data_IF_012580477893
#
_entry.id   IF_012580477893
#
_cell.length_a   1.000
_cell.length_b   1.000
_cell.length_c   1.000
_cell.angle_alpha   90.00
_cell.angle_beta   90.00
_cell.angle_gamma   90.00
#
_symmetry.space_group_name_H-M   'P 1'
#
loop_
_entity.id
_entity.type
_entity.pdbx_description
1 polymer ?
#
# COMPACT_ATOMS: atom_id res chain seq x y z
N UNK A 1 15.82 12.70 -22.33
CA UNK A 1 15.45 12.65 -20.64
C UNK A 1 15.16 11.13 -20.58
N UNK A 2 15.74 9.95 -20.18
CA UNK A 2 15.47 9.02 -20.50
C UNK A 2 14.62 8.49 -19.79
N UNK A 3 13.23 7.15 -20.46
CA UNK A 3 12.19 6.90 -19.66
C UNK A 3 12.99 5.36 -18.53
N UNK A 4 12.69 5.65 -17.66
CA UNK A 4 12.62 5.29 -16.38
C UNK A 4 11.81 4.29 -15.20
N UNK A 5 11.97 3.90 -14.47
CA UNK A 5 10.86 3.97 -13.15
C UNK A 5 11.92 3.86 -11.88
N UNK A 6 10.83 4.91 -10.52
CA UNK A 6 11.53 4.24 -9.12
C UNK A 6 10.86 3.28 -8.66
N UNK A 7 11.71 2.83 -7.91
CA UNK A 7 11.04 1.43 -6.95
C UNK A 7 11.36 2.13 -5.40
N UNK A 8 10.39 1.43 -4.92
CA UNK A 8 10.86 1.17 -3.09
C UNK A 8 10.92 0.04 -2.47
N UNK A 9 11.50 -0.31 -2.23
CA UNK A 9 11.64 -1.71 -1.34
C UNK A 9 11.07 -1.40 0.03
N UNK A 10 10.14 -2.63 0.58
CA UNK A 10 9.89 -2.76 1.91
C UNK A 10 10.61 -2.76 3.19
N UNK A 11 11.58 -2.39 2.84
CA UNK A 11 12.73 -2.07 4.08
C UNK A 11 13.24 -0.47 3.58
N UNK A 12 12.93 0.46 2.31
CA UNK A 12 12.94 1.62 2.06
C UNK A 12 13.88 2.28 1.52
N UNK A 13 14.28 1.11 0.63
CA UNK A 13 15.45 1.01 -0.52
C UNK A 13 14.81 2.16 -1.33
N UNK A 14 15.44 2.69 -2.06
CA UNK A 14 14.99 3.57 -3.30
C UNK A 14 16.61 3.05 -4.59
N UNK A 15 15.65 2.93 -5.73
CA UNK A 15 16.87 3.01 -6.86
C UNK A 15 15.73 3.32 -8.04
N UNK A 16 16.01 3.77 -8.99
CA UNK A 16 15.74 3.87 -10.52
C UNK A 16 15.73 2.47 -11.19
N UNK A 17 15.62 1.93 -12.52
CA UNK A 17 15.40 1.57 -13.42
C UNK A 17 16.44 1.83 -14.69
N UNK A 18 17.03 1.18 -15.51
CA UNK A 18 17.94 1.91 -16.47
C UNK A 18 17.00 2.34 -17.64
N UNK A 19 15.79 1.27 -17.57
CA UNK A 19 14.99 1.88 -18.62
C UNK A 19 13.10 1.98 -18.32
N UNK A 20 12.47 1.96 -18.97
CA UNK A 20 10.64 2.06 -18.57
C UNK A 20 9.96 0.92 -18.56
N UNK A 21 10.68 -0.66 -18.80
CA UNK A 21 10.09 -1.87 -19.01
C UNK A 21 9.41 -1.90 -17.73
N UNK A 22 8.28 -2.84 -17.46
CA UNK A 22 7.46 -2.92 -16.27
C UNK A 22 8.06 -3.94 -15.90
N UNK A 23 8.26 -4.15 -14.51
CA UNK A 23 8.42 -4.81 -13.49
C UNK A 23 7.72 -6.08 -13.46
N UNK A 24 8.07 -7.31 -14.37
CA UNK A 24 7.18 -8.39 -14.11
C UNK A 24 7.85 -9.17 -13.03
N UNK A 25 6.51 -9.83 -12.04
CA UNK A 25 6.80 -10.94 -10.77
C UNK A 25 5.94 -11.56 -11.44
N UNK A 26 7.49 -13.19 -11.61
CA UNK A 26 6.77 -14.32 -11.82
C UNK A 26 6.49 -14.85 -10.29
N UNK A 27 6.16 -16.17 -9.98
CA UNK A 27 5.78 -16.93 -9.07
C UNK A 27 6.53 -18.04 -9.29
N UNK A 28 7.35 -18.23 -10.56
CA UNK A 28 8.53 -19.34 -10.25
C UNK A 28 10.14 -18.78 -9.73
N UNK A 29 9.91 -17.69 -9.97
CA UNK A 29 11.20 -16.42 -9.84
C UNK A 29 11.82 -16.75 -8.29
N UNK A 30 12.98 -17.41 -8.25
CA UNK A 30 14.03 -17.56 -6.82
C UNK A 30 13.68 -16.48 -6.38
N UNK A 31 12.68 -16.01 -5.22
CA UNK A 31 13.17 -15.21 -3.89
C UNK A 31 14.58 -14.57 -3.38
N UNK A 32 15.05 -13.23 -3.13
CA UNK A 32 16.05 -12.62 -2.91
C UNK A 32 15.69 -11.91 -1.77
N UNK A 33 16.53 -11.66 -1.19
CA UNK A 33 16.49 -9.83 -0.15
C UNK A 33 16.19 -8.85 -0.86
N UNK A 34 15.68 -8.34 -0.06
CA UNK A 34 14.85 -6.60 -0.71
C UNK A 34 13.95 -6.87 -2.19
N UNK A 35 13.20 -7.73 -2.37
CA UNK A 35 12.57 -8.27 -3.43
C UNK A 35 11.14 -7.73 -3.52
N UNK A 36 10.70 -7.56 -2.34
CA UNK A 36 9.11 -7.09 -2.26
C UNK A 36 8.98 -5.45 -2.32
N UNK A 37 8.54 -5.34 -3.82
CA UNK A 37 8.76 -3.78 -4.28
C UNK A 37 7.12 -3.27 -3.70
N UNK A 38 7.28 -2.19 -3.06
CA UNK A 38 6.37 -1.80 -2.50
C UNK A 38 5.33 -0.64 -2.60
N UNK A 39 6.18 -0.10 -3.73
CA UNK A 39 5.75 0.96 -4.69
C UNK A 39 7.03 1.45 -6.10
N UNK A 40 5.88 1.26 -7.18
CA UNK A 40 7.07 1.52 -8.29
C UNK A 40 6.26 2.66 -8.97
N UNK A 41 6.42 3.34 -9.82
CA UNK A 41 6.83 4.63 -10.89
C UNK A 41 7.07 4.87 -11.43
N UNK A 42 6.41 5.58 -12.89
CA UNK A 42 7.59 5.69 -14.36
C UNK A 42 7.52 7.36 -13.95
N UNK A 43 9.19 7.31 -14.40
CA UNK A 43 9.65 8.98 -14.36
C UNK A 43 10.96 8.80 -15.52
N UNK A 44 11.65 10.36 -15.78
CA UNK A 44 12.38 9.64 -16.30
C UNK A 44 13.73 10.32 -15.91
N UNK A 45 15.12 10.10 -16.67
CA UNK A 45 16.14 10.15 -15.80
C UNK A 45 16.64 11.57 -14.83
N UNK A 46 16.15 12.32 -15.46
CA UNK A 46 16.36 13.72 -14.79
C UNK A 46 14.90 14.48 -14.76
N UNK A 47 13.39 13.63 -14.30
CA UNK A 47 12.69 14.23 -13.80
C UNK A 47 12.63 14.33 -12.48
N UNK A 48 11.31 14.44 -11.45
CA UNK A 48 11.24 14.13 -10.09
C UNK A 48 9.70 13.03 -10.02
N UNK A 49 9.88 12.43 -8.95
CA UNK A 49 8.87 11.58 -8.55
C UNK A 49 7.74 12.53 -7.52
N UNK A 50 6.47 12.56 -6.92
CA UNK A 50 6.14 12.10 -5.26
C UNK A 50 6.33 11.03 -4.58
N UNK A 51 6.81 11.45 -3.39
CA UNK A 51 6.88 10.47 -1.94
C UNK A 51 5.66 11.11 -0.91
N UNK A 52 4.26 10.29 -0.70
CA UNK A 52 3.43 10.81 -0.12
C UNK A 52 3.78 10.23 1.08
N UNK A 53 3.60 10.98 1.96
CA UNK A 53 3.64 10.34 3.79
C UNK A 53 2.39 10.29 4.93
N UNK A 54 2.82 9.50 5.76
CA UNK A 54 1.89 9.29 6.69
C UNK A 54 1.41 10.61 7.18
N UNK A 55 1.66 11.60 7.49
CA UNK A 55 1.06 13.16 7.82
C UNK A 55 0.91 13.62 6.97
N UNK A 56 0.31 13.40 6.01
CA UNK A 56 -0.41 14.14 4.53
C UNK A 56 0.66 15.05 3.92
N UNK A 57 1.94 14.55 4.13
CA UNK A 57 2.81 15.09 3.22
C UNK A 57 3.06 14.74 1.79
N UNK A 58 3.42 15.31 0.88
CA UNK A 58 4.28 14.83 -0.55
C UNK A 58 5.56 15.50 -1.01
N UNK A 59 6.56 15.02 -0.46
CA UNK A 59 7.45 15.68 -0.91
C UNK A 59 8.00 14.98 -2.21
N UNK A 60 9.20 16.14 -2.77
CA UNK A 60 9.42 15.83 -4.02
C UNK A 60 10.76 15.54 -4.45
N UNK A 61 11.06 14.25 -5.19
CA UNK A 61 11.72 13.36 -5.17
C UNK A 61 12.86 13.34 -6.51
N UNK A 62 14.07 13.70 -6.31
CA UNK A 62 14.90 14.16 -7.70
C UNK A 62 15.14 12.50 -8.01
N UNK A 63 14.86 12.30 -9.51
CA UNK A 63 15.53 10.71 -9.94
C UNK A 63 16.93 10.94 -10.15
N UNK A 64 17.33 11.75 -10.46
CA UNK A 64 18.87 11.77 -11.07
C UNK A 64 20.03 11.53 -9.77
N UNK A 65 19.45 11.47 -8.57
CA UNK A 65 20.21 11.48 -7.55
C UNK A 65 20.07 10.22 -6.79
N UNK A 66 19.13 8.96 -7.51
CA UNK A 66 18.81 7.98 -7.58
C UNK A 66 20.01 6.93 -7.95
N UNK A 67 20.12 5.96 -7.37
CA UNK A 67 21.34 4.66 -7.88
C UNK A 67 20.20 4.43 -8.98
N UNK A 68 20.93 3.68 -10.02
CA UNK A 68 20.61 3.23 -11.22
C UNK A 68 20.83 1.67 -10.97
N UNK A 69 20.23 0.71 -11.30
CA UNK A 69 20.22 -0.26 -10.87
C UNK A 69 20.83 -1.33 -12.24
N UNK A 70 21.60 -1.99 -12.14
CA UNK A 70 22.01 -2.98 -13.26
C UNK A 70 20.65 -3.27 -14.10
N UNK A 71 20.72 -2.85 -15.61
CA UNK A 71 20.01 -3.89 -16.48
C UNK A 71 19.74 -5.31 -16.78
N UNK A 72 19.11 -5.61 -15.83
CA UNK A 72 19.29 -7.18 -15.93
C UNK A 72 18.00 -7.51 -16.44
N UNK A 73 17.60 -8.21 -17.13
CA UNK A 73 16.34 -8.90 -17.61
C UNK A 73 15.44 -9.92 -16.89
N UNK A 74 16.16 -9.98 -15.32
CA UNK A 74 15.66 -10.38 -13.84
C UNK A 74 15.07 -9.87 -13.45
N UNK A 75 14.07 -9.92 -12.48
CA UNK A 75 12.89 -9.27 -11.44
C UNK A 75 14.03 -8.00 -10.46
N UNK A 76 13.67 -6.75 -10.69
CA UNK A 76 14.36 -6.36 -9.79
C UNK A 76 14.78 -6.54 -8.42
N UNK A 77 15.49 -6.48 -7.48
CA UNK A 77 16.05 -6.54 -5.56
C UNK A 77 16.69 -5.09 -5.56
N UNK A 78 16.34 -4.50 -4.75
CA UNK A 78 16.88 -3.43 -4.13
C UNK A 78 17.67 -3.26 -3.46
N UNK A 79 19.08 -4.47 -3.33
CA UNK A 79 19.84 -4.79 -2.57
C UNK A 79 21.09 -3.95 -3.15
N UNK A 80 20.75 -3.22 -4.19
CA UNK A 80 21.58 -1.77 -4.50
C UNK A 80 21.60 -0.81 -4.39
N UNK A 81 20.20 -0.58 -3.69
CA UNK A 81 19.23 1.05 -3.69
C UNK A 81 20.27 1.66 -2.24
N UNK A 82 19.66 2.83 -2.14
CA UNK A 82 20.07 3.35 -0.99
C UNK A 82 18.60 3.92 -0.02
N UNK A 83 18.99 4.10 0.91
CA UNK A 83 17.80 4.65 2.31
C UNK A 83 17.14 5.74 2.02
N UNK A 84 15.58 5.70 2.14
CA UNK A 84 15.00 6.92 2.17
C UNK A 84 15.38 8.30 2.75
N UNK A 85 16.20 7.91 3.67
CA UNK A 85 16.22 8.58 4.52
C UNK A 85 18.06 10.00 3.98
N UNK A 86 18.48 9.48 3.35
CA UNK A 86 19.76 10.20 2.07
C UNK A 86 19.12 11.06 1.35
N UNK A 87 17.32 10.74 0.90
CA UNK A 87 17.06 11.58 -0.02
C UNK A 87 16.08 12.17 0.72
N UNK A 88 15.28 11.98 1.57
CA UNK A 88 14.37 12.95 2.26
C UNK A 88 14.17 12.88 3.57
N UNK A 89 13.85 14.44 3.90
CA UNK A 89 13.91 14.52 5.72
C UNK A 89 12.50 14.17 5.95
N UNK A 90 12.17 13.64 6.87
CA UNK A 90 10.73 12.74 7.58
C UNK A 90 11.05 13.10 8.63
N UNK A 91 9.46 14.04 9.45
CA UNK A 91 9.23 14.38 10.46
C UNK A 91 9.61 13.18 11.47
N UNK A 92 9.54 13.37 12.97
CA UNK A 92 9.15 12.49 13.66
C UNK A 92 8.09 11.65 13.70
N UNK A 93 8.16 10.09 13.68
CA UNK A 93 7.24 9.14 13.49
C UNK A 93 5.85 9.44 12.30
N UNK A 94 7.07 10.20 11.28
CA UNK A 94 6.54 9.97 9.59
C UNK A 94 6.92 8.92 9.14
N UNK A 95 6.22 8.16 8.21
CA UNK A 95 6.38 7.16 7.21
C UNK A 95 6.37 7.47 6.00
N UNK A 96 7.13 7.34 5.07
CA UNK A 96 6.79 7.01 3.45
C UNK A 96 5.60 5.95 3.22
N UNK A 97 4.52 6.16 2.44
CA UNK A 97 3.50 5.51 2.26
C UNK A 97 3.20 4.88 0.31
N UNK A 98 3.57 6.39 -0.34
CA UNK A 98 3.87 5.28 -1.90
C UNK A 98 4.56 6.44 -2.08
N UNK A 99 5.02 5.90 -3.63
CA UNK A 99 5.45 7.17 -4.71
C UNK A 99 4.18 7.45 -5.56
N UNK A 100 4.48 8.57 -6.45
CA UNK A 100 3.67 8.64 -7.31
C UNK A 100 4.35 9.82 -8.45
N UNK A 101 3.22 9.92 -9.22
CA UNK A 101 3.94 10.40 -10.71
C UNK A 101 3.79 11.89 -10.01
N UNK A 102 4.20 12.87 -10.70
CA UNK A 102 3.86 14.15 -11.15
C UNK A 102 3.33 15.19 -12.31
N UNK A 103 2.32 14.21 -12.78
CA UNK A 103 2.02 14.79 -14.29
C UNK A 103 0.78 15.13 -13.76
N UNK A 104 0.38 16.19 -14.72
CA UNK A 104 -1.12 16.38 -14.94
C UNK A 104 -2.04 15.78 -15.61
N UNK A 105 -1.85 14.17 -16.36
CA UNK A 105 -2.56 13.44 -17.15
C UNK A 105 -2.67 12.47 -15.77
N UNK A 106 -1.98 12.43 -14.73
CA UNK A 106 -2.40 11.52 -13.81
C UNK A 106 -4.26 11.27 -13.01
N UNK A 107 -4.71 10.08 -13.27
CA UNK A 107 -6.01 10.32 -12.88
C UNK A 107 -6.22 10.64 -11.40
N UNK A 108 -4.83 10.81 -10.80
CA UNK A 108 -4.56 11.28 -9.18
C UNK A 108 -4.72 10.30 -8.26
N UNK A 109 -4.25 10.67 -7.06
CA UNK A 109 -3.85 10.03 -5.54
C UNK A 109 -5.05 9.70 -4.66
N UNK A 110 -5.83 8.29 -4.85
CA UNK A 110 -6.49 7.80 -3.63
C UNK A 110 -5.68 8.00 -2.51
N UNK A 111 -6.49 8.38 -1.17
CA UNK A 111 -5.84 8.06 -0.03
C UNK A 111 -6.72 7.73 0.90
N UNK A 112 -6.44 6.52 2.13
CA UNK A 112 -7.22 6.39 3.12
C UNK A 112 -6.32 6.29 4.29
N UNK A 113 -7.40 6.90 5.76
CA UNK A 113 -6.83 7.51 6.63
C UNK A 113 -7.37 6.17 8.03
N UNK A 114 -6.67 6.46 8.57
CA UNK A 114 -6.87 5.87 10.10
C UNK A 114 -8.03 5.83 10.80
N UNK A 115 -8.90 7.03 10.53
CA UNK A 115 -10.05 7.33 11.11
C UNK A 115 -10.68 7.14 9.93
N UNK A 116 -10.83 6.02 8.75
CA UNK A 116 -11.68 5.56 8.23
C UNK A 116 -12.09 6.82 7.13
N UNK A 117 -10.96 7.80 6.93
CA UNK A 117 -11.54 8.95 5.97
C UNK A 117 -11.03 8.36 4.37
N UNK A 118 -11.52 8.58 3.72
CA UNK A 118 -11.30 8.45 2.34
C UNK A 118 -11.07 10.43 1.23
N UNK A 119 -9.75 10.00 0.24
CA UNK A 119 -10.16 11.05 -0.76
C UNK A 119 -8.82 10.33 -1.87
N UNK A 120 -9.96 11.48 -3.06
CA UNK A 120 -9.37 11.18 -4.36
C UNK A 120 -8.55 12.71 -4.55
N UNK A 121 -7.14 12.60 -4.78
CA UNK A 121 -6.75 14.23 -4.88
C UNK A 121 -6.01 14.55 -6.19
N UNK A 122 -6.80 15.67 -6.84
CA UNK A 122 -6.72 15.62 -8.04
C UNK A 122 -5.37 15.95 -8.56
N UNK A 123 -3.97 15.82 -9.46
CA UNK A 123 -3.15 16.11 -10.05
C UNK A 123 -2.80 17.66 -10.20
N UNK A 124 -2.48 18.29 -9.34
CA UNK A 124 -2.24 19.57 -8.99
C UNK A 124 -0.57 19.72 -8.18
N UNK A 125 -0.05 19.81 -8.70
CA UNK A 125 1.65 19.64 -8.30
C UNK A 125 2.75 20.72 -8.94
N UNK A 126 2.44 22.27 -8.25
CA UNK A 126 3.31 23.52 -8.51
C UNK A 126 4.53 23.22 -8.90
N UNK A 127 5.21 23.18 -9.91
CA UNK A 127 6.94 22.63 -10.06
C UNK A 127 7.73 23.32 -9.19
N UNK A 128 7.74 24.67 -8.98
CA UNK A 128 8.61 25.70 -7.80
C UNK A 128 8.21 24.67 -6.44
N UNK A 129 7.82 23.83 -6.02
CA UNK A 129 7.43 23.31 -4.31
C UNK A 129 7.65 22.05 -4.17
N UNK A 130 8.93 22.19 -3.34
CA UNK A 130 9.44 20.62 -2.89
C UNK A 130 8.57 19.91 -1.90
N UNK A 131 7.54 20.68 -1.35
CA UNK A 131 6.81 20.36 -0.47
C UNK A 131 5.28 20.83 -0.58
N UNK A 132 4.44 19.82 -0.69
CA UNK A 132 3.10 20.16 -0.71
C UNK A 132 2.40 19.10 0.11
N UNK A 133 1.35 19.73 0.57
CA UNK A 133 0.13 18.73 1.40
C UNK A 133 -0.91 18.07 0.43
N UNK A 134 -1.17 16.83 0.99
CA UNK A 134 -2.17 16.19 0.29
C UNK A 134 -3.38 15.99 0.96
N UNK A 135 -3.52 16.11 1.68
CA UNK A 135 -5.21 16.10 2.68
C UNK A 135 -4.56 16.76 4.04
N UNK A 136 -5.87 17.57 4.46
CA UNK A 136 -5.79 18.00 5.58
C UNK A 136 -6.62 16.78 6.92
N UNK A 137 -5.63 16.80 7.41
CA UNK A 137 -5.74 15.42 8.57
C UNK A 137 -6.32 16.19 9.88
N UNK A 138 -6.74 15.55 10.30
CA UNK A 138 -7.49 15.95 11.98
C UNK A 138 -7.06 15.16 12.87
N UNK A 139 -6.59 15.39 14.00
CA UNK A 139 -5.82 15.26 15.02
C UNK A 139 -5.51 14.03 15.75
N UNK A 140 -4.70 12.95 15.53
CA UNK A 140 -4.35 11.86 16.27
C UNK A 140 -5.14 11.10 14.49
N UNK A 141 -5.11 11.52 13.15
CA UNK A 141 -5.35 11.17 11.96
C UNK A 141 -4.15 10.65 11.52
N UNK A 142 -4.09 9.75 10.04
CA UNK A 142 -2.86 9.61 9.50
C UNK A 142 -3.17 8.85 8.23
N UNK A 143 -2.62 8.57 6.81
CA UNK A 143 -2.45 7.97 5.75
C UNK A 143 -1.95 6.81 6.49
N UNK A 144 -3.04 5.46 6.17
CA UNK A 144 -2.25 4.29 6.26
C UNK A 144 -2.42 3.42 4.87
N UNK A 145 -2.91 4.15 4.09
CA UNK A 145 -2.49 3.93 2.32
C UNK A 145 -2.64 4.96 1.50
N UNK A 146 -1.76 4.61 0.42
CA UNK A 146 -2.07 5.63 -0.58
C UNK A 146 -2.04 5.25 -1.88
N UNK A 147 -2.89 5.02 -3.03
CA UNK A 147 -2.76 4.57 -3.98
C UNK A 147 -2.38 5.63 -5.66
N UNK A 148 -1.77 5.64 -6.22
CA UNK A 148 -1.87 6.26 -8.00
C UNK A 148 -2.72 5.70 -8.96
N UNK A 149 -3.98 6.49 -8.97
CA UNK A 149 -5.13 5.45 -9.56
C UNK A 149 -4.29 5.43 -11.16
N UNK A 150 -5.33 4.78 -11.86
CA UNK A 150 -4.62 4.55 -13.44
C UNK A 150 -5.65 4.58 -14.10
N UNK A 151 -6.85 4.61 -14.05
CA UNK A 151 -7.97 4.78 -14.91
C UNK A 151 -9.13 5.20 -13.89
N UNK A 152 -8.65 5.64 -12.42
CA UNK A 152 -10.23 5.97 -11.69
C UNK A 152 -11.61 4.73 -11.38
N UNK A 153 -11.26 3.89 -12.25
CA UNK A 153 -12.55 2.95 -12.08
C UNK A 153 -12.03 1.31 -10.71
N UNK A 154 -10.95 1.83 -10.18
CA UNK A 154 -10.62 0.93 -9.10
C UNK A 154 -11.22 1.09 -8.64
N UNK A 155 -11.79 -0.58 -7.64
CA UNK A 155 -12.11 -0.49 -6.21
C UNK A 155 -11.27 -0.24 -4.96
N UNK A 156 -12.00 0.88 -4.35
CA UNK A 156 -10.91 1.71 -3.03
C UNK A 156 -11.39 0.24 -2.00
N UNK A 157 -10.49 0.01 -1.20
CA UNK A 157 -10.65 -0.79 -0.24
C UNK A 157 -9.83 -0.21 0.91
N UNK A 158 -10.66 -0.88 2.55
CA UNK A 158 -10.30 -0.88 3.79
C UNK A 158 -10.56 -2.05 4.16
N UNK A 159 -9.34 -2.11 5.01
CA UNK A 159 -9.60 -3.54 6.38
C UNK A 159 -9.59 -2.88 7.43
N UNK A 160 -10.15 -3.14 8.40
CA UNK A 160 -10.28 -2.58 9.91
C UNK A 160 -9.50 -3.61 10.79
N UNK A 161 -9.44 -2.91 11.62
CA UNK A 161 -8.79 -3.84 13.45
C UNK A 161 -9.83 -5.04 13.92
N UNK A 162 -10.98 -4.50 13.30
CA UNK A 162 -11.83 -5.26 13.66
C UNK A 162 -12.85 -6.57 12.85
N UNK A 163 -11.82 -6.61 12.10
CA UNK A 163 -11.84 -7.77 11.00
C UNK A 163 -13.00 -7.94 9.55
N UNK A 164 -13.03 -6.03 9.42
CA UNK A 164 -14.28 -6.09 8.48
C UNK A 164 -13.44 -5.46 7.18
N UNK A 165 -13.67 -6.06 5.86
CA UNK A 165 -13.33 -5.32 4.75
C UNK A 165 -14.59 -5.08 3.88
N UNK A 166 -14.33 -3.27 3.43
CA UNK A 166 -15.23 -2.38 2.65
C UNK A 166 -14.49 -2.56 1.57
N UNK A 167 -15.19 -2.55 0.12
CA UNK A 167 -14.77 -2.57 -1.28
C UNK A 167 -15.78 -1.56 -1.93
N UNK A 168 -15.79 -0.76 -2.38
CA UNK A 168 -16.15 -0.06 -3.06
C UNK A 168 -15.78 0.97 -5.07
N UNK A 169 -16.42 0.97 -5.27
CA UNK A 169 -15.64 1.87 -6.46
C UNK A 169 -15.06 3.17 -6.85
N UNK A 170 -13.87 3.76 -6.92
CA UNK A 170 -13.39 4.93 -6.62
C UNK A 170 -13.86 5.97 -7.08
N UNK A 171 -14.84 5.98 -8.21
CA UNK A 171 -15.89 7.14 -8.84
C UNK A 171 -16.79 6.97 -7.81
N UNK A 172 -17.10 6.23 -6.64
CA UNK A 172 -17.99 6.66 -5.65
C UNK A 172 -17.60 7.83 -4.71
N UNK A 173 -16.05 8.60 -5.11
CA UNK A 173 -15.75 9.57 -4.43
C UNK A 173 -14.98 10.52 -5.80
N UNK A 174 -15.83 11.76 -5.19
CA UNK A 174 -15.30 13.06 -5.81
C UNK A 174 -13.90 13.09 -5.71
N UNK A 175 -12.65 13.65 -6.88
CA UNK A 175 -12.09 14.18 -6.50
C UNK A 175 -11.90 15.29 -5.84
N UNK A 176 -10.91 16.04 -5.04
CA UNK A 176 -11.23 17.36 -4.25
C UNK A 176 -9.33 17.61 -4.33
N UNK A 177 -9.26 19.41 -4.44
CA UNK A 177 -7.79 19.99 -4.05
C UNK A 177 -7.28 19.53 -2.96
N UNK A 178 -5.85 19.65 -3.13
CA UNK A 178 -4.90 19.46 -2.02
C UNK A 178 -5.19 19.66 -0.29
N UNK A 179 -5.54 20.91 -0.61
CA UNK A 179 -5.79 21.62 0.94
C UNK A 179 -7.82 20.60 1.49
N UNK A 180 -8.42 19.44 0.73
CA UNK A 180 -9.26 19.38 1.51
C UNK A 180 -9.04 18.36 2.54
N UNK A 181 -9.93 17.84 3.38
CA UNK A 181 -9.67 16.94 4.33
C UNK A 181 -10.27 15.91 4.27
N UNK A 182 -11.05 15.10 2.63
CA UNK A 182 -11.58 14.26 2.22
C UNK A 182 -13.18 14.03 2.52
N UNK A 183 -13.28 12.79 2.81
CA UNK A 183 -15.31 11.94 3.01
C UNK A 183 -14.75 10.73 3.33
N UNK A 184 -15.89 10.58 4.43
CA UNK A 184 -15.93 9.25 5.37
C UNK A 184 -16.11 8.26 4.69
N UNK A 185 -14.67 7.21 4.07
CA UNK A 185 -15.04 6.26 3.58
C UNK A 185 -15.03 4.97 3.88
N UNK A 186 -14.77 4.32 5.16
CA UNK A 186 -15.52 3.41 6.17
C UNK A 186 -16.32 4.14 7.38
N UNK A 187 -16.98 3.43 7.62
CA UNK A 187 -17.74 3.48 9.27
C UNK A 187 -16.92 2.14 9.88
N UNK A 188 -16.31 2.69 11.16
CA UNK A 188 -15.54 1.86 11.84
C UNK A 188 -16.41 1.78 13.10
N UNK A 189 -16.26 0.38 13.81
CA UNK A 189 -16.97 0.52 15.26
C UNK A 189 -16.22 1.02 16.02
N UNK A 190 -17.37 0.90 16.99
CA UNK A 190 -16.08 1.58 18.50
C UNK A 190 -14.87 1.53 18.75
N UNK A 191 -13.84 2.39 18.51
CA UNK A 191 -12.46 1.75 18.95
C UNK A 191 -11.54 0.86 17.69
N UNK A 192 -12.39 0.34 16.75
CA UNK A 192 -11.45 0.06 15.36
C UNK A 192 -11.36 1.42 14.84
N UNK A 193 -9.86 0.81 14.12
CA UNK A 193 -9.18 1.96 12.98
C UNK A 193 -8.92 0.69 11.60
N UNK A 194 -9.15 2.00 10.17
CA UNK A 194 -8.00 1.07 9.51
C UNK A 194 -6.57 0.59 9.38
N UNK A 195 -6.07 -0.22 9.17
CA UNK A 195 -5.19 -1.04 8.99
C UNK A 195 -4.78 -1.06 7.93
N UNK A 196 -5.37 -0.87 6.49
CA UNK A 196 -4.95 -0.91 5.90
C UNK A 196 -5.87 0.41 4.73
N UNK A 197 -5.28 0.46 3.89
CA UNK A 197 -5.95 1.03 2.22
C UNK A 197 -5.09 0.68 1.25
N UNK A 198 -6.13 0.63 -0.29
CA UNK A 198 -5.35 0.30 -1.70
C UNK A 198 -6.30 0.64 -2.33
N UNK A 199 -6.28 0.58 -4.03
CA UNK A 199 -6.79 0.72 -5.02
C UNK A 199 -6.53 -0.68 -5.85
N UNK A 200 -7.92 -1.09 -6.19
CA UNK A 200 -7.43 -2.37 -7.20
C UNK A 200 -8.33 -1.95 -8.40
N UNK A 201 -7.42 -2.64 -9.19
CA UNK A 201 -8.00 -2.65 -10.41
C UNK A 201 -9.39 -4.12 -10.25
N UNK A 202 -10.70 -3.80 -10.58
CA UNK A 202 -11.48 -4.98 -10.51
C UNK A 202 -11.25 -6.00 -12.25
N UNK A 203 -10.31 -5.65 -13.11
CA UNK A 203 -10.13 -6.46 -13.61
C UNK A 203 -9.36 -7.43 -13.54
N UNK A 204 -8.34 -7.39 -12.56
CA UNK A 204 -7.06 -7.93 -11.93
C UNK A 204 -7.67 -8.67 -10.64
N UNK A 205 -6.57 -10.12 -10.92
CA UNK A 205 -6.94 -10.98 -10.39
C UNK A 205 -5.83 -10.53 -9.25
N UNK A 206 -6.28 -10.41 -7.44
CA UNK A 206 -6.25 -10.20 -6.25
C UNK A 206 -6.73 -10.74 -5.37
N UNK A 207 -5.70 -11.18 -3.76
CA UNK A 207 -5.90 -11.20 -3.06
C UNK A 207 -6.12 -10.58 -1.43
N UNK A 208 -6.60 -11.26 -0.66
CA UNK A 208 -6.57 -10.50 0.62
C UNK A 208 -5.98 -11.23 1.69
N UNK A 209 -4.88 -10.76 2.34
CA UNK A 209 -3.98 -11.20 3.59
C UNK A 209 -4.31 -10.42 4.89
N UNK A 210 -5.03 -11.09 6.17
CA UNK A 210 -5.37 -11.04 7.36
C UNK A 210 -4.09 -11.72 8.47
N UNK A 211 -4.14 -10.81 9.36
CA UNK A 211 -3.25 -11.41 10.04
C UNK A 211 -4.08 -11.15 12.11
N UNK A 212 -4.56 -12.05 12.24
CA UNK A 212 -5.61 -11.96 13.98
C UNK A 212 -4.60 -12.14 15.10
N UNK A 213 -4.54 -11.44 16.11
CA UNK A 213 -3.93 -11.72 17.28
C UNK A 213 -4.81 -10.95 18.63
N UNK A 214 -4.33 -10.78 19.79
CA UNK A 214 -4.60 -10.31 20.97
C UNK A 214 -3.91 -8.77 21.96
N UNK A 215 -4.97 -7.76 21.64
CA UNK A 215 -4.73 -7.06 22.76
C UNK A 215 -3.59 -7.54 23.87
N UNK A 216 -2.82 -6.68 24.22
CA UNK A 216 -2.37 -7.00 25.56
C UNK A 216 -2.15 -8.02 26.63
N UNK A 217 -1.78 -9.05 25.60
CA UNK A 217 -1.03 -9.80 26.13
C UNK A 217 0.47 -10.21 25.66
N UNK A 218 1.78 -10.36 26.89
CA UNK A 218 2.69 -10.40 26.98
C UNK A 218 3.07 -11.42 25.89
N UNK A 219 2.58 -12.09 25.71
CA UNK A 219 2.67 -13.50 24.80
C UNK A 219 2.06 -12.82 23.42
N UNK A 220 3.35 -12.25 22.73
CA UNK A 220 3.15 -12.23 21.32
C UNK A 220 2.77 -13.42 19.93
N UNK A 221 2.84 -14.84 21.02
CA UNK A 221 2.95 -15.81 20.58
C UNK A 221 1.90 -16.88 19.71
N UNK A 222 0.73 -16.25 19.72
CA UNK A 222 0.00 -17.29 18.60
C UNK A 222 -0.95 -16.28 17.76
N UNK A 223 0.00 -15.84 16.36
CA UNK A 223 -0.87 -14.72 15.83
C UNK A 223 -1.49 -16.04 14.81
N UNK A 224 -2.52 -15.82 14.09
CA UNK A 224 -3.12 -16.39 13.01
C UNK A 224 -3.36 -15.57 11.59
N UNK A 225 -2.92 -16.04 10.83
CA UNK A 225 -2.78 -15.43 9.13
C UNK A 225 -4.25 -16.37 8.47
N UNK A 226 -4.39 -15.55 7.59
CA UNK A 226 -5.43 -15.47 6.55
C UNK A 226 -4.96 -15.08 4.61
N UNK A 227 -5.11 -16.21 3.81
CA UNK A 227 -5.19 -15.54 2.61
C UNK A 227 -6.58 -15.80 1.80
N UNK A 228 -6.89 -15.00 1.57
CA UNK A 228 -8.71 -15.24 0.71
C UNK A 228 -8.75 -14.49 -0.46
N UNK A 229 -8.75 -15.09 -1.41
CA UNK A 229 -9.19 -14.58 -2.87
C UNK A 229 -10.03 -13.39 -2.77
N UNK A 230 -9.68 -12.44 -3.47
CA UNK A 230 -10.62 -11.19 -3.46
C UNK A 230 -12.10 -11.21 -3.86
N UNK A 231 -12.03 -11.65 -5.03
CA UNK A 231 -13.40 -12.17 -5.35
C UNK A 231 -14.95 -12.64 -4.28
N UNK A 232 -14.34 -13.18 -3.00
CA UNK A 232 -14.95 -13.85 -2.01
C UNK A 232 -15.57 -12.38 -1.13
N UNK A 233 -14.70 -11.02 -1.28
CA UNK A 233 -15.62 -9.65 -1.07
C UNK A 233 -15.88 -8.69 -1.85
N UNK A 234 -17.94 -8.95 -1.90
CA UNK A 234 -18.54 -8.29 -2.52
C UNK A 234 -19.02 -6.94 -2.50
N UNK A 235 -18.63 -5.92 -3.69
CA UNK A 235 -19.05 -4.20 -3.49
C UNK A 235 -20.18 -3.96 -2.69
N UNK A 236 -19.51 -3.56 -1.85
CA UNK A 236 -20.92 -2.43 -0.93
C UNK A 236 -21.14 -0.86 -1.06
N UNK A 237 -21.73 -0.34 -0.40
CA UNK A 237 -21.51 1.25 -0.50
C UNK A 237 -20.71 1.94 0.88
N UNK A 238 -20.06 2.99 -0.32
CA UNK A 238 -19.10 3.75 0.31
C UNK A 238 -19.80 4.26 2.06
N UNK A 239 -18.69 4.50 2.91
CA UNK A 239 -19.11 4.46 4.61
C UNK A 239 -20.51 3.74 4.97
N UNK A 240 -20.23 2.39 4.82
CA UNK A 240 -21.17 0.98 5.61
C UNK A 240 -19.74 0.67 6.03
N UNK A 241 -20.09 -0.36 7.02
CA UNK A 241 -19.23 -1.28 7.59
C UNK A 241 -17.93 -2.12 6.71
N UNK A 242 -18.52 -2.30 5.35
CA UNK A 242 -17.81 -3.72 5.20
C UNK A 242 -18.81 -5.18 5.15
N UNK A 243 -17.55 -5.92 5.09
CA UNK A 243 -17.90 -7.33 5.44
C UNK A 243 -16.72 -8.44 6.30
N UNK A 244 -17.59 -8.95 7.98
CA UNK A 244 -16.28 -9.83 7.73
C UNK A 244 -15.33 -10.46 6.84
N UNK A 245 -13.79 -9.87 7.17
CA UNK A 245 -12.82 -10.64 6.50
C UNK A 245 -12.09 -11.66 7.20
N UNK A 246 -12.02 -11.56 8.34
CA UNK A 246 -11.69 -13.33 9.61
C UNK A 246 -12.35 -13.19 10.69
N UNK A 247 -12.87 -14.00 10.76
CA UNK A 247 -13.36 -14.81 12.19
C UNK A 247 -12.23 -15.18 13.61
N UNK A 248 -11.96 -14.20 14.60
CA UNK A 248 -11.39 -14.57 15.69
C UNK A 248 -11.33 -15.85 16.35
N UNK A 249 -10.43 -16.67 16.09
CA UNK A 249 -10.24 -17.89 17.67
C UNK A 249 -10.50 -17.37 19.07
N UNK A 250 -10.82 -18.30 19.83
CA UNK A 250 -10.72 -18.24 21.09
C UNK A 250 -9.64 -16.99 21.65
N UNK A 251 -9.47 -16.15 21.86
CA UNK A 251 -8.14 -15.51 22.71
C UNK A 251 -7.99 -14.62 21.56
N UNK A 252 -8.22 -14.25 20.06
CA UNK A 252 -8.29 -13.42 19.65
C UNK A 252 -9.25 -11.94 19.78
N UNK A 253 -8.88 -10.82 18.98
CA UNK A 253 -9.53 -10.28 19.19
C UNK A 253 -9.51 -8.70 18.35
N UNK A 254 -8.30 -8.89 17.55
CA UNK A 254 -8.46 -7.79 16.70
C UNK A 254 -7.05 -8.45 15.18
N UNK A 255 -7.38 -7.81 14.26
CA UNK A 255 -5.95 -7.87 13.00
C UNK A 255 -5.05 -6.97 13.30
N UNK A 256 -3.96 -7.56 13.52
CA UNK A 256 -2.70 -6.71 14.15
C UNK A 256 -2.28 -6.66 12.49
N UNK A 257 -2.45 -7.23 11.25
CA UNK A 257 -1.74 -6.83 9.87
C UNK A 257 -2.60 -7.20 8.85
N UNK A 258 -3.13 -6.19 8.25
CA UNK A 258 -3.72 -6.77 6.41
C UNK A 258 -3.15 -6.02 5.85
N UNK A 259 -3.46 -6.28 4.40
CA UNK A 259 -3.24 -6.24 2.85
C UNK A 259 -4.33 -6.79 1.96
N UNK A 260 -4.91 -6.09 1.31
CA UNK A 260 -4.90 -6.44 -0.43
C UNK A 260 -4.62 -5.80 -1.50
N UNK A 261 -4.15 -6.35 -2.34
CA UNK A 261 -4.07 -6.24 -3.99
C UNK A 261 -3.53 -7.72 -4.93
N UNK A 262 -3.14 -6.99 -6.12
CA UNK A 262 -2.92 -7.39 -7.19
C UNK A 262 -1.93 -9.12 -6.84
N UNK A 263 -2.34 -10.40 -7.24
CA UNK A 263 -1.56 -11.15 -7.12
C UNK A 263 -0.60 -11.02 -8.35
N UNK A 264 0.89 -11.97 -8.11
CA UNK A 264 1.31 -12.18 -7.24
C UNK A 264 1.34 -11.95 -5.62
N UNK A 265 1.26 -12.14 -4.45
CA UNK A 265 1.37 -11.47 -3.42
C UNK A 265 2.65 -12.09 -3.27
N UNK A 266 3.22 -11.02 -2.60
CA UNK A 266 5.05 -11.18 -2.05
C UNK A 266 5.12 -10.61 -1.06
N UNK A 267 5.75 -11.29 0.49
CA UNK A 267 5.50 -10.97 1.71
C UNK A 267 6.84 -10.55 1.85
N UNK A 268 7.29 -10.14 2.89
CA UNK A 268 8.57 -9.95 3.69
C UNK A 268 8.93 -9.46 4.71
N UNK A 269 9.44 -10.19 6.16
CA UNK A 269 10.31 -10.11 6.83
C UNK A 269 10.76 -8.23 7.14
N UNK A 270 10.87 -7.96 8.53
CA UNK A 270 11.40 -6.58 8.76
C UNK A 270 12.84 -6.39 8.14
N UNK A 271 13.86 -7.47 8.07
CA UNK A 271 14.40 -7.48 7.38
C UNK A 271 15.10 -7.36 5.96
N UNK A 272 13.34 -7.47 5.17
CA UNK A 272 13.78 -7.73 3.70
C UNK A 272 13.90 -9.35 3.40
N UNK A 273 13.62 -9.85 4.19
CA UNK A 273 14.00 -11.94 3.57
C UNK A 273 12.63 -12.12 3.44
N UNK A 274 12.73 -12.80 2.38
CA UNK A 274 11.13 -13.42 1.92
C UNK A 274 10.42 -14.23 2.79
N UNK A 275 9.15 -13.84 3.19
CA UNK A 275 8.30 -14.63 4.31
C UNK A 275 7.51 -15.19 3.60
N UNK A 276 6.70 -16.81 3.76
CA UNK A 276 5.87 -17.55 3.19
C UNK A 276 4.29 -16.90 3.15
N UNK A 277 3.41 -16.40 2.58
CA UNK A 277 2.15 -16.73 2.87
C UNK A 277 1.69 -18.56 2.89
N UNK A 278 0.17 -17.76 3.67
CA UNK A 278 0.17 -19.70 3.51
C UNK A 278 -1.14 -19.51 2.55
N UNK A 279 -1.17 -21.03 2.24
CA UNK A 279 -2.43 -21.89 1.04
C UNK A 279 -3.79 -20.55 1.28
N UNK A 280 -4.17 -20.06 -0.06
CA UNK A 280 -5.57 -20.04 0.07
C UNK A 280 -6.63 -20.11 0.53
N UNK A 281 -7.55 -19.51 1.53
CA UNK A 281 -8.57 -20.05 2.06
C UNK A 281 -10.16 -19.45 1.27
N UNK A 282 -10.76 -20.24 0.32
CA UNK A 282 -11.75 -19.31 0.07
C UNK A 282 -13.24 -18.80 1.16
N UNK A 283 -12.90 -19.22 2.32
CA UNK A 283 -13.92 -19.07 3.34
C UNK A 283 -13.54 -17.46 3.88
N UNK A 284 -13.84 -16.68 3.20
CA UNK A 284 -14.20 -14.95 3.96
C UNK A 284 -14.37 -15.06 5.05
N UNK A 285 -15.34 -15.14 5.75
CA UNK A 285 -15.75 -14.93 7.04
C UNK A 285 -15.24 -16.26 8.14
N UNK A 286 -14.30 -17.22 7.64
CA UNK A 286 -13.34 -18.52 8.30
C UNK A 286 -12.25 -17.86 9.26
N UNK A 287 -11.63 -18.50 10.16
CA UNK A 287 -10.83 -18.46 10.90
C UNK A 287 -9.50 -18.46 9.89
N UNK A 288 -8.37 -17.70 10.83
CA UNK A 288 -6.88 -18.23 9.92
C UNK A 288 -6.72 -19.06 10.28
N UNK A 289 -5.00 -19.71 10.23
CA UNK A 289 -4.30 -20.77 10.90
C UNK A 289 -2.89 -20.22 11.36
N UNK A 290 -2.18 -20.77 12.33
CA UNK A 290 -1.22 -20.50 13.00
C UNK A 290 -0.21 -19.84 11.71
N UNK A 291 0.87 -18.34 12.18
CA UNK A 291 1.21 -17.92 11.16
C UNK A 291 2.70 -18.49 11.46
N UNK A 292 3.39 -18.90 10.43
CA UNK A 292 4.62 -20.03 10.37
C UNK A 292 5.73 -19.03 10.47
N UNK A 293 5.88 -17.48 9.58
CA UNK A 293 6.98 -16.57 9.60
C UNK A 293 6.16 -15.33 9.99
N UNK A 294 6.67 -14.65 10.57
CA UNK A 294 6.59 -12.97 10.88
C UNK A 294 6.52 -12.78 9.27
N UNK A 295 5.31 -11.49 9.16
CA UNK A 295 5.11 -10.95 7.88
C UNK A 295 5.26 -9.72 8.14
N UNK A 296 6.52 -8.96 7.75
CA UNK A 296 5.94 -7.88 8.15
C UNK A 296 5.45 -6.62 6.71
N UNK A 297 5.67 -7.18 5.63
CA UNK A 297 5.25 -6.05 4.37
C UNK A 297 4.59 -7.29 3.53
N UNK A 298 3.56 -7.03 2.65
CA UNK A 298 2.98 -7.45 1.50
C UNK A 298 3.03 -6.19 0.32
N UNK A 299 3.60 -6.88 -0.71
CA UNK A 299 3.08 -5.98 -2.19
C UNK A 299 2.71 -7.25 -3.24
N UNK A 300 2.04 -6.69 -4.07
CA UNK A 300 1.74 -7.49 -5.62
C UNK A 300 2.54 -6.26 -6.46
N UNK A 301 2.24 -7.19 -7.67
CA UNK A 301 2.92 -6.09 -9.01
C UNK A 301 2.58 -5.03 -8.67
N UNK A 302 3.17 -3.94 -8.73
CA UNK A 302 2.47 -2.48 -8.76
C UNK A 302 2.05 -2.12 -10.00
N UNK A 303 0.66 -1.58 -9.97
CA UNK A 303 -0.10 -1.09 -10.82
C UNK A 303 0.90 -0.32 -12.01
N UNK A 304 0.45 -0.30 -13.54
CA UNK A 304 0.95 0.08 -14.40
C UNK A 304 0.49 0.89 -15.17
#
# INVERSE_FOLDING_TARGET
DDPCRVLLSSTGLLARTANADPVEISEDARRTKHDVIVSAVAATARGDVGAVTSTGRMLRLSVIDLPQLPDTHAEPNLSGGAQISEFLSLEADEELICLTTLEDSSPGLAIGTLQGVVKRVVPDYPPNKDELEVISLKDGDRIVGATELRTGEEDLVFITSDAQLLRYPAASVRPQGRPAGGMAGVKLAAGAEVLSFTAVDPASEAIVFTVAGSHGTLDDSVLTSKLTPFDQYPRKGRATGGVRCQRFLKGEDVLVFAWAGPTPARAAQKNGTPAKLPAPDPRRDGSGTPLLEPVAVIAGPPLY
#
